data_IF_330731754275
#
_entry.id   IF_330731754275
#
_cell.length_a   1.000
_cell.length_b   1.000
_cell.length_c   1.000
_cell.angle_alpha   90.00
_cell.angle_beta   90.00
_cell.angle_gamma   90.00
#
_symmetry.space_group_name_H-M   'P 1'
#
loop_
_entity.id
_entity.type
_entity.pdbx_description
1 polymer ?
#
# COMPACT_ATOMS: atom_id res chain seq x y z
N UNK A 1 25.73 -14.19 14.86
CA UNK A 1 25.31 -13.15 14.46
C UNK A 1 23.95 -13.75 14.59
N UNK A 2 23.05 -12.70 15.92
CA UNK A 2 21.69 -13.09 16.28
C UNK A 2 20.77 -12.52 14.79
N UNK A 3 20.28 -13.95 14.30
CA UNK A 3 19.23 -13.61 13.27
C UNK A 3 18.35 -12.85 13.53
N UNK A 4 18.09 -11.75 12.43
CA UNK A 4 17.39 -10.69 12.54
C UNK A 4 15.59 -11.19 13.38
N UNK A 5 14.80 -10.67 13.87
CA UNK A 5 13.85 -11.03 14.19
C UNK A 5 12.63 -11.02 13.01
N UNK A 6 11.50 -12.23 12.79
CA UNK A 6 11.01 -11.69 12.09
C UNK A 6 9.33 -11.17 12.83
N UNK A 7 8.56 -10.07 12.31
CA UNK A 7 7.79 -9.85 13.22
C UNK A 7 6.70 -9.94 11.96
N UNK A 8 5.17 -10.09 12.05
CA UNK A 8 4.09 -9.94 11.29
C UNK A 8 3.06 -9.29 11.68
N UNK A 9 2.34 -8.05 11.21
CA UNK A 9 2.00 -7.30 11.41
C UNK A 9 0.17 -7.65 10.76
N UNK A 10 -0.62 -7.95 11.45
CA UNK A 10 -2.00 -8.35 10.55
C UNK A 10 -3.20 -6.74 11.00
N UNK A 11 -3.73 -6.61 9.98
CA UNK A 11 -4.74 -5.09 9.94
C UNK A 11 -4.64 -4.81 8.58
N UNK A 12 -5.48 -3.06 8.93
CA UNK A 12 -5.65 -2.42 7.70
C UNK A 12 -5.85 -0.87 8.30
N UNK A 13 -5.57 0.22 7.00
CA UNK A 13 -6.34 1.47 7.90
C UNK A 13 -4.78 1.91 8.59
N UNK A 14 -4.89 3.59 8.82
CA UNK A 14 -3.73 3.93 9.23
C UNK A 14 -3.05 3.90 10.62
N UNK A 15 -4.12 3.10 11.25
CA UNK A 15 -3.01 2.25 12.75
C UNK A 15 -2.25 1.63 12.44
N UNK A 16 -2.23 0.59 11.12
CA UNK A 16 -1.36 -0.33 10.55
C UNK A 16 -0.34 0.07 10.44
N UNK A 17 -0.36 1.22 9.11
CA UNK A 17 0.40 2.51 8.56
C UNK A 17 1.71 2.77 9.38
N UNK A 18 0.50 3.45 10.47
CA UNK A 18 1.81 3.72 11.68
C UNK A 18 2.61 3.37 12.44
N UNK A 19 2.59 1.93 12.62
CA UNK A 19 3.09 1.09 13.39
C UNK A 19 4.18 0.12 12.13
N UNK A 20 3.80 -0.17 11.08
CA UNK A 20 4.97 -0.46 10.13
C UNK A 20 6.02 1.04 9.75
N UNK A 21 5.73 2.41 9.84
CA UNK A 21 6.36 3.36 9.70
C UNK A 21 7.50 3.30 10.86
N UNK A 22 7.00 2.90 12.32
CA UNK A 22 7.82 2.75 13.54
C UNK A 22 9.00 1.51 13.17
N UNK A 23 7.95 0.49 13.01
CA UNK A 23 9.19 -0.71 12.93
C UNK A 23 10.02 -0.91 11.93
N UNK A 24 10.13 -0.19 10.52
CA UNK A 24 10.83 -0.34 9.35
C UNK A 24 11.90 0.51 10.29
N UNK A 25 12.43 0.97 11.24
CA UNK A 25 13.48 1.68 11.85
C UNK A 25 14.38 0.57 12.45
N UNK A 26 13.62 -0.46 12.98
CA UNK A 26 14.94 -1.39 13.43
C UNK A 26 15.52 -2.75 12.72
N UNK A 27 16.24 -3.12 12.99
CA UNK A 27 16.93 -4.31 12.34
C UNK A 27 15.97 -5.13 12.56
N UNK A 28 14.47 -5.72 11.52
CA UNK A 28 14.31 -6.84 12.06
C UNK A 28 13.32 -7.25 10.27
N UNK A 29 13.31 -8.49 9.92
CA UNK A 29 12.03 -8.85 8.73
C UNK A 29 11.01 -8.44 9.02
N UNK A 30 10.08 -7.34 8.58
CA UNK A 30 9.02 -6.80 8.58
C UNK A 30 7.64 -7.48 7.22
N UNK A 31 6.75 -8.42 7.54
CA UNK A 31 5.95 -8.32 7.07
C UNK A 31 4.61 -7.98 7.62
N UNK A 32 3.56 -7.61 6.60
CA UNK A 32 2.08 -7.10 6.90
C UNK A 32 1.17 -7.60 6.02
N UNK A 33 0.41 -8.15 6.64
CA UNK A 33 -0.83 -9.11 5.90
C UNK A 33 -1.79 -7.93 6.04
N UNK A 34 -2.39 -7.56 4.73
CA UNK A 34 -3.42 -6.19 4.66
C UNK A 34 -4.71 -6.53 4.34
N UNK A 35 -6.00 -6.52 5.68
CA UNK A 35 -7.23 -6.31 5.01
C UNK A 35 -7.81 -5.51 4.53
N UNK A 36 -7.84 -5.61 3.21
CA UNK A 36 -8.57 -4.76 2.09
C UNK A 36 -10.12 -4.49 2.44
N UNK A 37 -10.52 -4.09 3.31
CA UNK A 37 -11.94 -3.92 3.77
C UNK A 37 -12.30 -2.16 3.60
N UNK A 38 -11.31 -1.62 2.59
CA UNK A 38 -11.43 -0.02 2.83
C UNK A 38 -12.47 0.40 2.36
N UNK A 39 -13.68 1.40 2.29
CA UNK A 39 -14.91 1.44 1.87
C UNK A 39 -14.71 3.04 1.10
N UNK A 40 -13.64 3.85 1.53
CA UNK A 40 -13.90 5.39 0.70
C UNK A 40 -14.38 5.59 -0.39
N UNK A 41 -14.54 6.57 -0.56
CA UNK A 41 -15.60 6.56 -1.82
C UNK A 41 -14.64 6.90 -3.30
N UNK A 42 -13.34 6.98 -3.34
CA UNK A 42 -12.59 6.66 -4.65
C UNK A 42 -12.29 5.39 -4.52
N UNK A 43 -11.89 4.78 -3.44
CA UNK A 43 -11.47 3.21 -3.96
C UNK A 43 -12.39 2.37 -4.28
N UNK A 44 -13.53 2.83 -3.23
CA UNK A 44 -14.74 2.04 -3.60
C UNK A 44 -15.22 1.98 -5.35
N UNK A 45 -15.06 3.53 -5.74
CA UNK A 45 -15.14 3.59 -7.40
C UNK A 45 -14.02 2.92 -8.13
N UNK A 46 -13.40 2.90 -7.84
CA UNK A 46 -11.85 1.89 -8.25
C UNK A 46 -12.09 0.71 -8.42
N UNK A 47 -12.68 -0.11 -6.72
CA UNK A 47 -12.57 -1.29 -6.94
C UNK A 47 -14.08 -1.84 -7.63
N UNK A 48 -15.11 -1.26 -7.92
CA UNK A 48 -16.13 -1.31 -9.16
C UNK A 48 -15.84 -1.28 -10.29
N UNK A 49 -15.35 -0.04 -10.63
CA UNK A 49 -15.04 0.37 -12.15
C UNK A 49 -13.79 -1.01 -12.61
N UNK A 50 -12.88 -1.58 -11.90
CA UNK A 50 -12.05 -2.29 -12.23
C UNK A 50 -11.92 -3.88 -12.06
N UNK A 51 -12.80 -4.14 -11.56
CA UNK A 51 -13.31 -4.93 -10.70
C UNK A 51 -11.89 -5.60 -9.84
N UNK A 52 -11.36 -4.70 -8.84
CA UNK A 52 -10.44 -4.86 -7.65
C UNK A 52 -10.42 -4.82 -6.39
N UNK A 53 -9.46 -5.38 -5.54
CA UNK A 53 -10.23 -4.85 -4.29
C UNK A 53 -9.70 -3.56 -4.07
N UNK A 54 -10.10 -3.21 -3.06
CA UNK A 54 -10.11 -1.48 -2.46
C UNK A 54 -8.14 -1.15 -2.58
N UNK A 55 -7.43 -0.53 -3.21
CA UNK A 55 -6.31 -0.25 -3.10
C UNK A 55 -5.93 0.61 -2.19
N UNK A 56 -6.82 1.34 -0.89
CA UNK A 56 -6.66 2.61 -0.10
C UNK A 56 -5.71 1.98 1.49
N UNK A 57 -5.86 0.57 1.53
CA UNK A 57 -5.49 0.18 3.03
C UNK A 57 -4.01 0.14 2.26
N UNK A 58 -3.68 -0.80 1.50
CA UNK A 58 -1.98 -1.11 0.99
C UNK A 58 -1.17 0.21 0.35
N UNK A 59 -1.81 1.45 -0.61
CA UNK A 59 -1.28 2.22 -0.67
C UNK A 59 -0.86 3.03 0.91
N UNK A 60 -1.49 2.93 2.08
CA UNK A 60 -1.16 3.51 3.06
C UNK A 60 0.60 2.79 3.10
N UNK A 61 0.14 1.50 3.05
CA UNK A 61 1.47 0.23 4.03
C UNK A 61 2.42 0.39 2.75
N UNK A 62 2.20 0.76 1.61
CA UNK A 62 3.34 1.30 0.63
C UNK A 62 3.82 2.44 1.26
N UNK A 63 3.11 3.80 1.59
CA UNK A 63 3.87 4.41 1.80
C UNK A 63 4.79 4.73 3.24
N UNK A 64 4.06 3.68 4.23
CA UNK A 64 4.95 3.79 5.19
C UNK A 64 6.21 3.16 4.98
N UNK A 65 6.10 1.76 4.20
CA UNK A 65 7.40 0.95 3.91
C UNK A 65 8.52 1.32 3.46
N UNK A 66 8.23 2.68 2.58
CA UNK A 66 9.13 3.01 1.71
C UNK A 66 10.31 3.51 2.17
N UNK A 67 11.44 3.16 1.15
CA UNK A 67 12.54 4.28 1.61
C UNK A 67 12.90 5.39 1.80
N UNK A 68 12.05 5.95 0.87
CA UNK A 68 12.53 7.55 0.51
C UNK A 68 10.60 8.29 1.09
N UNK A 69 10.94 9.51 1.32
CA UNK A 69 9.25 9.99 0.88
C UNK A 69 8.49 10.14 -0.38
N UNK A 70 7.47 9.55 -0.13
CA UNK A 70 6.52 9.58 -1.00
C UNK A 70 5.10 9.81 -0.59
N UNK A 71 5.15 10.82 0.34
CA UNK A 71 4.05 11.27 0.88
C UNK A 71 2.69 11.55 -0.48
N UNK A 72 3.65 11.92 -1.53
CA UNK A 72 2.63 12.46 -2.94
C UNK A 72 1.75 11.64 -3.24
N UNK A 73 1.96 9.91 -2.93
CA UNK A 73 0.99 8.75 -3.42
C UNK A 73 -0.19 8.63 -2.56
N UNK A 74 -0.34 9.63 -1.27
CA UNK A 74 -1.16 9.73 -0.31
C UNK A 74 -2.14 11.01 -0.70
N UNK A 75 -1.73 11.92 -1.99
CA UNK A 75 -2.39 13.01 -2.25
C UNK A 75 -3.51 12.54 -3.08
N UNK A 76 -4.35 13.67 -2.58
CA UNK A 76 -5.65 14.12 -3.26
C UNK A 76 -5.97 15.12 -4.37
N UNK A 77 -5.78 14.15 -5.71
CA UNK A 77 -6.31 15.64 -7.04
C UNK A 77 -7.86 16.00 -6.20
N UNK A 78 -7.71 17.45 -6.24
CA UNK A 78 -8.75 18.79 -5.68
C UNK A 78 -9.07 19.13 -6.79
N UNK A 79 -9.35 19.27 -8.02
CA UNK A 79 -10.27 19.37 -9.02
C UNK A 79 -9.90 18.69 -10.47
N UNK A 80 -11.11 18.59 -10.92
CA UNK A 80 -10.84 17.99 -12.26
C UNK A 80 -11.68 16.62 -12.58
N UNK A 81 -11.58 16.16 -13.65
CA UNK A 81 -11.84 14.26 -13.98
C UNK A 81 -11.47 13.33 -12.90
N UNK A 82 -10.50 14.21 -12.12
CA UNK A 82 -9.85 13.09 -11.44
C UNK A 82 -10.45 13.29 -9.89
N UNK A 83 -11.00 14.52 -9.92
CA UNK A 83 -11.19 15.20 -8.47
C UNK A 83 -11.45 13.53 -7.58
N UNK A 84 -11.06 13.74 -6.42
CA UNK A 84 -11.27 13.26 -5.50
C UNK A 84 -10.75 11.47 -5.57
N UNK A 85 -9.85 10.97 -6.02
CA UNK A 85 -8.40 10.13 -6.15
C UNK A 85 -7.28 10.55 -5.98
N UNK A 86 -6.30 9.36 -5.37
CA UNK A 86 -5.21 9.83 -4.33
C UNK A 86 -4.47 9.38 -5.79
N UNK A 87 -3.37 9.45 -6.07
CA UNK A 87 -2.11 9.09 -6.82
C UNK A 87 -1.95 7.62 -6.71
N UNK A 88 -1.24 7.81 -5.54
CA UNK A 88 -1.53 6.21 -5.34
C UNK A 88 -2.51 4.96 -5.48
N UNK A 89 -3.54 5.55 -5.41
CA UNK A 89 -4.62 4.15 -5.80
C UNK A 89 -4.52 4.05 -7.16
N UNK A 90 -4.55 5.40 -7.92
CA UNK A 90 -3.99 5.18 -9.29
C UNK A 90 -3.08 4.16 -9.87
N UNK A 91 -1.80 4.49 -8.95
CA UNK A 91 -0.84 3.71 -9.70
C UNK A 91 -1.21 2.37 -8.90
N UNK A 92 -1.60 2.07 -7.86
CA UNK A 92 -2.02 0.68 -7.56
C UNK A 92 -3.17 0.06 -8.33
N UNK A 93 -3.79 0.64 -9.40
CA UNK A 93 -5.09 -0.05 -9.93
C UNK A 93 -4.39 -0.48 -11.38
N UNK A 94 -3.51 0.74 -11.82
CA UNK A 94 -2.53 0.52 -13.37
C UNK A 94 -1.46 -0.63 -13.08
N UNK A 95 -1.26 -0.94 -11.60
CA UNK A 95 0.07 -2.05 -11.69
C UNK A 95 -1.12 -3.65 -11.70
N UNK A 96 -2.35 -3.33 -11.02
CA UNK A 96 -3.11 -4.43 -11.28
C UNK A 96 -3.66 -4.98 -12.34
N UNK A 97 -3.89 -3.82 -13.37
CA UNK A 97 -4.32 -4.18 -14.53
C UNK A 97 -3.45 -4.70 -15.77
N UNK A 98 -1.99 -4.89 -15.20
CA UNK A 98 -0.90 -4.83 -16.29
C UNK A 98 -0.44 -6.31 -15.90
N UNK A 99 -0.27 -6.93 -14.26
CA UNK A 99 0.39 -7.95 -13.84
C UNK A 99 -0.64 -9.32 -13.59
N UNK A 100 -0.26 -10.28 -13.66
CA UNK A 100 -1.13 -11.57 -13.51
C UNK A 100 -2.16 -11.90 -12.50
N UNK A 101 -1.68 -10.99 -11.06
CA UNK A 101 -2.58 -10.79 -10.36
C UNK A 101 -2.26 -9.70 -9.07
N UNK A 102 -3.08 -9.63 -8.53
CA UNK A 102 -2.81 -8.35 -6.99
C UNK A 102 -1.51 -8.40 -6.48
N UNK A 103 -0.66 -9.26 -6.08
CA UNK A 103 0.06 -9.82 -5.03
C UNK A 103 1.47 -9.47 -6.26
N UNK A 104 1.39 -9.53 -7.06
CA UNK A 104 2.50 -9.73 -8.06
C UNK A 104 2.74 -7.66 -8.38
N UNK A 105 1.42 -7.43 -8.57
CA UNK A 105 1.43 -5.89 -8.21
C UNK A 105 1.94 -5.00 -7.42
N UNK A 106 1.38 -5.85 -6.29
CA UNK A 106 2.13 -5.08 -4.80
C UNK A 106 3.81 -5.16 -4.72
N UNK A 107 3.94 -6.66 -5.53
CA UNK A 107 5.59 -6.38 -5.26
C UNK A 107 6.48 -6.04 -5.88
N UNK A 108 6.04 -5.71 -7.27
CA UNK A 108 6.64 -4.41 -8.17
C UNK A 108 6.54 -3.21 -7.43
N UNK A 109 5.74 -2.89 -7.09
CA UNK A 109 5.54 -1.53 -6.16
C UNK A 109 6.38 -1.25 -5.08
N UNK A 110 5.96 -2.19 -4.26
CA UNK A 110 7.27 -2.43 -3.27
C UNK A 110 8.79 -2.12 -3.94
N UNK A 111 9.23 -2.79 -4.54
CA UNK A 111 10.41 -2.81 -5.29
C UNK A 111 10.53 -1.13 -6.05
N UNK A 112 9.92 -0.89 -6.64
CA UNK A 112 9.76 0.67 -7.17
C UNK A 112 9.64 1.77 -6.20
N UNK A 113 9.51 1.75 -5.35
CA UNK A 113 9.24 2.49 -3.50
C UNK A 113 10.82 2.13 -2.38
N UNK A 114 11.37 1.24 -3.25
CA UNK A 114 12.19 0.31 -2.33
C UNK A 114 12.21 0.23 -0.96
N UNK A 115 10.79 -0.26 -0.60
CA UNK A 115 10.58 -0.59 0.77
C UNK A 115 10.94 -1.62 1.50
N UNK A 116 11.43 -1.10 2.81
CA UNK A 116 11.55 -2.31 3.99
C UNK A 116 10.71 -3.31 4.35
N UNK A 117 10.33 -4.05 3.75
CA UNK A 117 9.89 -5.28 4.06
C UNK A 117 8.66 -5.62 3.32
N UNK A 118 7.09 -6.70 3.60
CA UNK A 118 6.97 -7.19 2.24
C UNK A 118 5.28 -7.17 2.71
N UNK A 119 4.60 -6.68 1.78
CA UNK A 119 2.56 -6.42 2.00
C UNK A 119 2.65 -7.95 1.19
N UNK A 120 0.99 -8.33 1.89
CA UNK A 120 0.66 -9.62 1.54
C UNK A 120 -1.04 -9.11 1.73
N UNK A 121 -1.64 -8.63 0.49
CA UNK A 121 -3.12 -8.41 0.23
C UNK A 121 -3.94 -9.04 0.54
#
# INVERSE_FOLDING_TARGET
MKGQKNIVVIGGGTGTSVVLEGLKTYPVNLTAIITTADNGSSSGVLRKEFDMVPPGDIRQCLVALATRDFGYLNERFQKGFLQGHTLGNLLITLFSQHNKNFQEAVDELLKLVGAQGSLVP
#
